data_IF_497857535186
#
_entry.id   IF_497857535186
#
_cell.length_a   1.000
_cell.length_b   1.000
_cell.length_c   1.000
_cell.angle_alpha   90.00
_cell.angle_beta   90.00
_cell.angle_gamma   90.00
#
_symmetry.space_group_name_H-M   'P 1'
#
loop_
_entity.id
_entity.type
_entity.pdbx_description
1 polymer ?
#
# COMPACT_ATOMS: atom_id res chain seq x y z
N UNK A 1 12.85 -7.15 20.89
CA UNK A 1 11.20 -6.86 20.60
C UNK A 1 10.88 -8.13 19.34
N UNK A 2 9.64 -8.51 19.84
CA UNK A 2 9.30 -9.39 18.58
C UNK A 2 8.25 -8.58 18.02
N UNK A 3 7.90 -8.74 16.95
CA UNK A 3 7.20 -8.13 15.50
C UNK A 3 6.43 -9.28 15.09
N UNK A 4 4.66 -9.22 15.24
CA UNK A 4 3.76 -10.29 14.73
C UNK A 4 2.99 -9.46 13.81
N UNK A 5 2.81 -10.02 12.44
CA UNK A 5 1.80 -9.67 11.24
C UNK A 5 0.93 -11.00 11.34
N UNK A 6 -0.01 -10.68 11.25
CA UNK A 6 -1.54 -11.36 10.75
C UNK A 6 -2.36 -10.21 9.60
N UNK A 7 -3.45 -11.08 8.60
CA UNK A 7 -4.29 -10.10 8.08
C UNK A 7 -5.04 -10.45 8.68
N UNK A 8 -5.26 -11.41 10.10
CA UNK A 8 -6.75 -11.30 11.16
C UNK A 8 -6.13 -11.71 12.57
N UNK A 9 -6.38 -10.27 13.12
CA UNK A 9 -6.58 -10.99 14.79
C UNK A 9 -6.98 -11.76 15.39
N UNK A 10 -8.11 -12.12 15.09
CA UNK A 10 -9.16 -12.68 15.55
C UNK A 10 -9.10 -14.10 15.14
N UNK A 11 -8.28 -14.70 14.27
CA UNK A 11 -7.62 -15.89 14.02
C UNK A 11 -6.47 -16.35 15.03
N UNK A 12 -5.60 -15.77 15.98
CA UNK A 12 -4.61 -16.01 16.47
C UNK A 12 -5.28 -16.58 18.14
N UNK A 13 -4.81 -17.64 18.30
CA UNK A 13 -5.18 -18.33 19.67
C UNK A 13 -4.98 -17.12 20.79
N UNK A 14 -5.69 -16.92 21.80
CA UNK A 14 -5.77 -16.39 23.12
C UNK A 14 -4.65 -16.25 23.38
N UNK A 15 -3.88 -17.16 24.01
CA UNK A 15 -2.57 -17.40 24.81
C UNK A 15 -1.28 -16.25 24.09
N UNK A 16 -1.53 -16.47 22.47
CA UNK A 16 -0.38 -15.75 21.74
C UNK A 16 -1.00 -14.34 21.66
N UNK A 17 -2.13 -13.93 21.64
CA UNK A 17 -2.29 -12.65 21.33
C UNK A 17 -2.12 -12.15 22.43
N UNK A 18 -2.33 -12.43 23.77
CA UNK A 18 -2.16 -11.98 25.21
C UNK A 18 -0.64 -11.41 24.98
N UNK A 19 0.08 -12.30 24.64
CA UNK A 19 1.73 -11.91 24.51
C UNK A 19 2.07 -10.56 23.91
N UNK A 20 0.89 -10.27 23.29
CA UNK A 20 1.47 -8.83 22.38
C UNK A 20 1.04 -7.48 22.96
N UNK A 21 1.85 -6.30 23.38
CA UNK A 21 1.77 -5.48 24.71
C UNK A 21 0.59 -4.31 23.74
N UNK A 22 0.57 -4.08 22.36
CA UNK A 22 0.23 -3.10 21.48
C UNK A 22 0.25 -3.72 20.38
N UNK A 23 -1.03 -3.48 19.87
CA UNK A 23 -2.08 -3.79 18.75
C UNK A 23 -2.05 -2.42 17.86
N UNK A 24 -1.90 -3.27 16.49
CA UNK A 24 -1.96 -1.57 15.59
C UNK A 24 -2.77 -2.91 14.81
N UNK A 25 -3.64 -1.74 13.95
CA UNK A 25 -4.73 -2.26 12.46
C UNK A 25 -3.97 -1.35 11.84
N UNK A 26 -3.59 -1.78 10.59
CA UNK A 26 -3.28 -1.35 9.05
C UNK A 26 -4.66 -1.25 8.18
N UNK A 27 -5.40 0.45 8.10
CA UNK A 27 -6.49 0.42 7.76
C UNK A 27 -6.07 0.41 5.86
N UNK A 28 -7.41 0.50 5.33
CA UNK A 28 -7.04 0.71 3.75
C UNK A 28 -6.41 2.17 3.45
N UNK A 29 -5.65 2.75 2.66
CA UNK A 29 -5.22 4.17 2.42
C UNK A 29 -6.17 4.40 1.60
N UNK A 30 -6.35 5.52 1.32
CA UNK A 30 -7.41 6.34 1.21
C UNK A 30 -6.74 7.05 -0.45
N UNK A 31 -7.67 7.42 -1.21
CA UNK A 31 -7.66 7.66 -2.84
C UNK A 31 -6.43 8.69 -2.85
N UNK A 32 -6.39 9.87 -1.64
CA UNK A 32 -5.05 10.67 -1.49
C UNK A 32 -4.04 10.34 -1.07
N UNK A 33 -3.89 9.20 -0.39
CA UNK A 33 -2.48 9.07 0.28
C UNK A 33 -1.71 8.30 -0.69
N UNK A 34 -2.83 7.18 -1.29
CA UNK A 34 -2.20 6.39 -2.68
C UNK A 34 -1.45 7.08 -3.74
N UNK A 35 -2.32 8.67 -3.91
CA UNK A 35 -1.81 9.15 -4.65
C UNK A 35 -0.30 9.91 -4.88
N UNK A 36 -0.17 10.29 -3.49
CA UNK A 36 0.91 10.73 -3.03
C UNK A 36 2.12 9.55 -2.87
N UNK A 37 1.88 8.77 -2.44
CA UNK A 37 2.45 6.95 -2.37
C UNK A 37 2.96 6.90 -4.77
N UNK A 38 2.23 7.25 -5.08
CA UNK A 38 2.12 6.79 -6.33
C UNK A 38 3.21 7.98 -7.01
N UNK A 39 3.08 9.22 -7.08
CA UNK A 39 4.37 10.11 -7.23
C UNK A 39 5.39 9.98 -6.78
N UNK A 40 5.56 10.11 -5.64
CA UNK A 40 7.04 9.59 -4.85
C UNK A 40 7.32 8.51 -5.46
N UNK A 41 6.76 7.70 -5.43
CA UNK A 41 7.42 5.76 -6.09
C UNK A 41 7.84 6.54 -7.69
N UNK A 42 6.92 7.05 -8.63
CA UNK A 42 7.29 7.38 -10.05
C UNK A 42 8.67 8.32 -10.03
N UNK A 43 8.88 8.97 -9.09
CA UNK A 43 10.04 9.65 -8.59
C UNK A 43 11.49 9.01 -8.38
N UNK A 44 11.06 8.29 -7.55
CA UNK A 44 12.46 6.47 -7.05
C UNK A 44 12.06 5.79 -7.95
N UNK A 45 11.68 5.48 -9.21
CA UNK A 45 11.69 4.88 -10.40
C UNK A 45 12.59 6.46 -11.58
N UNK A 46 12.34 7.10 -11.47
CA UNK A 46 12.63 8.37 -12.48
C UNK A 46 11.50 8.49 -13.78
N UNK A 47 10.67 8.69 -13.59
CA UNK A 47 9.75 8.37 -14.42
C UNK A 47 8.43 9.23 -14.12
N UNK A 48 8.13 9.93 -14.88
CA UNK A 48 7.40 10.98 -14.78
C UNK A 48 5.92 10.77 -14.79
N UNK A 49 4.71 11.16 -14.00
CA UNK A 49 3.54 10.88 -14.03
C UNK A 49 2.97 12.40 -14.08
N UNK A 50 1.44 12.73 -14.73
CA UNK A 50 0.67 13.66 -14.17
C UNK A 50 -0.56 13.25 -13.19
N UNK A 51 -0.29 13.99 -12.97
CA UNK A 51 -1.41 14.21 -11.15
C UNK A 51 -2.64 13.81 -11.61
N UNK A 52 -3.19 13.60 -13.03
CA UNK A 52 -4.29 13.02 -13.19
C UNK A 52 -4.08 11.26 -13.35
N UNK A 53 -3.63 11.18 -13.69
CA UNK A 53 -3.07 9.27 -14.07
C UNK A 53 -2.90 8.75 -12.28
N UNK A 54 -2.03 9.54 -11.62
CA UNK A 54 -1.57 9.61 -10.56
C UNK A 54 -2.79 9.33 -9.87
N UNK A 55 -4.15 9.60 -9.74
CA UNK A 55 -5.18 9.91 -9.24
C UNK A 55 -5.89 8.19 -9.73
N UNK A 56 -5.91 8.39 -11.06
CA UNK A 56 -6.64 7.13 -12.06
C UNK A 56 -6.12 5.77 -11.44
N UNK A 57 -4.62 5.74 -11.02
CA UNK A 57 -3.66 4.77 -10.17
C UNK A 57 -4.60 4.47 -8.79
N UNK A 58 -4.76 5.22 -8.15
CA UNK A 58 -5.27 5.67 -6.66
C UNK A 58 -6.37 4.81 -6.80
N UNK A 59 -7.48 5.13 -7.28
CA UNK A 59 -8.16 5.03 -7.33
C UNK A 59 -8.79 3.12 -8.00
N UNK A 60 -8.18 2.78 -8.51
CA UNK A 60 -8.16 1.49 -8.79
C UNK A 60 -6.83 0.40 -8.43
N UNK A 61 -6.82 0.64 -6.91
CA UNK A 61 -5.12 0.02 -6.05
C UNK A 61 -6.17 -0.62 -5.55
N UNK A 62 -7.21 -0.39 -4.79
CA UNK A 62 -8.33 -1.00 -3.72
C UNK A 62 -7.23 -0.58 -2.63
N UNK A 63 -7.73 0.79 -2.11
CA UNK A 63 -6.83 1.39 -1.01
C UNK A 63 -5.24 0.79 -0.69
N UNK A 64 -4.40 0.32 -1.53
CA UNK A 64 -3.25 -0.72 -0.65
C UNK A 64 -2.04 -0.40 -2.04
N UNK A 65 -1.03 0.23 -0.65
CA UNK A 65 -0.08 0.33 -2.03
C UNK A 65 0.31 0.12 -2.48
N UNK A 66 0.91 -1.82 -2.60
CA UNK A 66 1.29 -2.74 -2.91
C UNK A 66 0.90 -2.69 -4.49
N UNK A 67 -0.71 -2.80 -4.40
CA UNK A 67 -1.40 -2.57 -5.60
C UNK A 67 -0.90 -1.73 -6.55
N UNK A 68 -0.83 -0.50 -5.94
CA UNK A 68 -0.71 0.77 -6.58
C UNK A 68 0.63 0.61 -7.34
N UNK A 69 1.91 0.69 -6.81
CA UNK A 69 3.47 0.34 -7.13
C UNK A 69 3.44 -0.71 -8.24
N UNK A 70 2.56 -1.52 -8.11
CA UNK A 70 2.27 -2.93 -9.01
C UNK A 70 1.77 -2.04 -10.52
N UNK A 71 0.66 -1.29 -10.39
CA UNK A 71 0.14 -0.51 -11.41
C UNK A 71 0.96 0.07 -12.12
N UNK A 72 1.68 1.27 -11.46
CA UNK A 72 2.48 2.17 -11.84
C UNK A 72 3.83 1.41 -12.47
N UNK A 73 4.35 0.60 -12.47
CA UNK A 73 5.35 -0.76 -13.04
C UNK A 73 4.80 -1.04 -14.11
N UNK A 74 3.69 -1.65 -14.34
CA UNK A 74 2.97 -2.24 -15.50
C UNK A 74 2.71 -0.93 -16.90
N UNK A 75 2.13 0.07 -15.93
CA UNK A 75 1.99 1.71 -17.41
C UNK A 75 3.24 1.83 -17.72
N UNK A 76 4.52 1.73 -16.95
CA UNK A 76 5.73 2.32 -17.64
C UNK A 76 6.42 1.30 -18.19
N UNK A 77 6.07 -0.23 -17.99
CA UNK A 77 6.57 -1.02 -18.92
C UNK A 77 6.28 -1.30 -20.33
N UNK A 78 4.52 -0.42 -20.47
CA UNK A 78 3.52 -0.44 -21.37
C UNK A 78 4.57 0.80 -22.41
N UNK A 79 5.10 1.60 -21.76
CA UNK A 79 5.27 3.14 -22.58
C UNK A 79 6.73 2.68 -23.12
N UNK A 80 7.77 1.70 -22.48
CA UNK A 80 9.04 1.40 -23.26
C UNK A 80 8.84 0.23 -24.83
#
# INVERSE_FOLDING_TARGET
TLVGATTRAGSLTGPLRDRFGVHLRLEYYNESDLKEIIIRTAEVLGTGIDDESAIELAKRSRGTPRVANRLLKRVRDFQQ
#
